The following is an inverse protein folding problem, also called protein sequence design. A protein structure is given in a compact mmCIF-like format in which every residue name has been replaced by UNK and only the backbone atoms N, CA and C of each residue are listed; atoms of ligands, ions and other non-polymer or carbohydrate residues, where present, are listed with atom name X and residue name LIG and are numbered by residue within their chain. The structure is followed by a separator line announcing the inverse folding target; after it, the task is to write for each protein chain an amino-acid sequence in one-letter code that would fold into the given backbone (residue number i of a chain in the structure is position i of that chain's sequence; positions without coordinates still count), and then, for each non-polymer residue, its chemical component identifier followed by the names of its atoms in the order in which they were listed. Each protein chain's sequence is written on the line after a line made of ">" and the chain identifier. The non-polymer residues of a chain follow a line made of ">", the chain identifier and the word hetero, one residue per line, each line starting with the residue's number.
data_IF_458799063479
#
_entry.id   IF_458799063479
#
_cell.length_a   1.000
_cell.length_b   1.000
_cell.length_c   1.000
_cell.angle_alpha   90.00
_cell.angle_beta   90.00
_cell.angle_gamma   90.00
#
_symmetry.space_group_name_H-M   'P 1'
#
loop_
_entity.id
_entity.type
_entity.pdbx_description
1 polymer ?
#
# COMPACT_ATOMS: atom_id res chain seq x y z
N UNK A 1 -13.82 43.15 13.55
CA UNK A 1 -13.28 41.72 13.92
C UNK A 1 -13.37 40.66 13.08
N UNK A 2 -14.35 41.23 11.79
CA UNK A 2 -14.44 39.83 10.44
C UNK A 2 -12.96 40.01 9.95
N UNK A 3 -11.97 41.53 10.10
CA UNK A 3 -10.68 41.16 9.42
C UNK A 3 -9.58 40.23 9.91
N UNK A 4 -9.97 40.41 11.33
CA UNK A 4 -8.96 39.56 12.26
C UNK A 4 -8.84 38.34 11.79
N UNK A 5 -10.34 37.72 12.04
CA UNK A 5 -10.65 36.28 11.91
C UNK A 5 -10.69 35.72 10.43
N UNK A 6 -10.96 36.56 9.37
CA UNK A 6 -9.87 36.21 8.17
C UNK A 6 -8.77 36.00 8.20
N UNK A 7 -7.74 36.85 8.78
CA UNK A 7 -6.26 36.87 8.43
C UNK A 7 -5.52 35.73 9.90
N UNK A 8 -6.25 35.40 10.64
CA UNK A 8 -6.58 34.29 11.09
C UNK A 8 -6.26 32.80 10.61
N UNK A 9 -7.79 32.58 10.02
CA UNK A 9 -7.89 31.28 9.46
C UNK A 9 -7.23 31.31 7.95
N UNK A 10 -6.70 32.30 7.36
CA UNK A 10 -5.20 32.46 6.07
C UNK A 10 -4.48 31.64 6.98
N UNK A 11 -3.86 32.21 8.20
CA UNK A 11 -2.53 31.37 8.87
C UNK A 11 -3.05 30.18 9.20
N UNK A 12 -3.93 29.33 9.34
CA UNK A 12 -3.66 28.15 9.59
C UNK A 12 -3.89 27.47 8.96
N UNK A 13 -4.79 28.14 7.63
CA UNK A 13 -4.25 27.30 6.10
C UNK A 13 -3.36 27.15 6.01
N UNK A 14 -2.19 27.92 6.05
CA UNK A 14 -1.03 28.12 5.43
C UNK A 14 0.18 27.19 6.42
N UNK A 15 0.11 26.92 7.58
CA UNK A 15 0.05 26.07 8.31
C UNK A 15 0.07 24.46 7.94
N UNK A 16 -1.25 24.22 7.75
CA UNK A 16 -1.68 23.01 7.33
C UNK A 16 -0.91 22.15 6.24
N UNK A 17 -1.24 23.82 5.46
CA UNK A 17 -0.04 23.60 3.99
C UNK A 17 1.55 22.97 4.09
N UNK A 18 2.19 24.00 5.55
CA UNK A 18 3.57 24.07 5.88
C UNK A 18 3.81 21.96 6.25
N UNK A 19 2.73 21.49 7.16
CA UNK A 19 3.24 20.38 7.56
C UNK A 19 2.63 18.86 7.00
N UNK A 20 1.70 19.74 5.74
CA UNK A 20 2.17 18.56 4.81
C UNK A 20 3.22 18.94 3.64
N UNK A 21 3.22 19.51 3.84
CA UNK A 21 4.88 19.31 2.63
C UNK A 21 5.90 18.77 3.53
N UNK A 22 5.65 19.53 4.67
CA UNK A 22 7.56 18.69 5.41
C UNK A 22 7.31 17.17 6.04
N UNK A 23 5.59 16.53 6.03
CA UNK A 23 5.16 15.56 5.84
C UNK A 23 5.71 14.40 4.60
N UNK A 24 5.82 15.05 3.76
CA UNK A 24 6.19 14.51 2.35
C UNK A 24 7.23 14.59 2.16
N UNK A 25 7.75 15.60 2.94
CA UNK A 25 9.51 15.59 2.43
C UNK A 25 10.14 15.03 3.37
N UNK A 26 9.56 14.59 4.63
CA UNK A 26 10.39 13.45 5.53
C UNK A 26 10.09 12.00 4.51
N UNK A 27 9.33 12.00 4.07
CA UNK A 27 8.75 10.48 3.86
C UNK A 27 9.85 10.11 1.83
N UNK A 28 10.43 11.58 1.44
CA UNK A 28 11.32 11.07 0.47
C UNK A 28 12.32 11.11 1.02
N UNK A 29 12.79 11.92 2.01
CA UNK A 29 14.28 11.26 2.93
C UNK A 29 14.06 10.23 3.20
N UNK A 30 12.79 9.34 3.78
CA UNK A 30 13.12 7.94 4.53
C UNK A 30 13.17 7.09 3.34
N UNK A 31 11.90 7.26 2.02
CA UNK A 31 12.91 6.14 0.71
C UNK A 31 13.68 6.52 0.20
N UNK A 32 14.22 7.94 0.47
CA UNK A 32 16.01 7.89 -0.22
C UNK A 32 17.13 7.02 0.57
N UNK A 33 17.15 6.89 2.14
CA UNK A 33 17.80 6.08 3.21
C UNK A 33 17.10 4.70 2.38
N UNK A 34 16.00 4.47 2.39
CA UNK A 34 15.82 3.00 1.67
C UNK A 34 16.56 2.46 0.27
N UNK A 35 16.38 3.59 -0.10
CA UNK A 35 17.59 3.56 -1.79
C UNK A 35 19.00 2.85 -1.10
N UNK A 36 19.82 3.69 -0.58
CA UNK A 36 20.95 3.16 -0.30
C UNK A 36 21.14 2.29 0.52
N UNK A 37 20.05 1.85 1.63
CA UNK A 37 20.46 0.67 2.21
C UNK A 37 20.26 -0.65 1.62
N UNK A 38 19.33 -0.80 0.18
CA UNK A 38 18.88 -1.87 -0.96
C UNK A 38 20.48 -1.68 -1.41
N UNK A 39 21.23 -0.43 -2.10
CA UNK A 39 22.61 -0.10 -2.81
C UNK A 39 23.63 -1.15 -1.79
N UNK A 40 23.62 -1.29 -0.56
CA UNK A 40 24.46 -2.06 0.70
C UNK A 40 24.44 -2.91 0.17
N UNK A 41 23.39 -3.74 0.75
CA UNK A 41 22.99 -5.22 1.09
C UNK A 41 21.94 -5.56 0.24
N UNK A 42 21.46 -5.51 -1.28
CA UNK A 42 20.62 -5.84 -2.16
C UNK A 42 19.40 -6.39 -1.80
N UNK A 43 19.22 -6.08 -0.50
CA UNK A 43 18.31 -7.01 0.74
C UNK A 43 17.37 -5.91 1.21
N UNK A 44 16.20 -5.62 1.20
CA UNK A 44 15.30 -4.45 1.93
C UNK A 44 14.01 -4.40 1.98
N UNK A 45 13.68 -5.87 1.85
CA UNK A 45 11.78 -5.76 2.41
C UNK A 45 11.78 -5.74 4.18
N UNK A 46 12.87 -6.46 4.67
CA UNK A 46 12.74 -6.46 6.16
C UNK A 46 12.48 -4.41 6.68
N UNK A 47 13.64 -3.95 5.79
CA UNK A 47 13.45 -2.42 6.17
C UNK A 47 11.73 -2.01 5.43
N UNK A 48 11.56 -2.21 4.55
CA UNK A 48 10.39 -1.74 4.18
C UNK A 48 8.71 -2.07 5.17
N UNK A 49 9.28 -3.40 5.52
CA UNK A 49 7.87 -3.60 6.03
C UNK A 49 8.22 -2.51 7.90
N UNK A 50 9.22 -2.59 8.33
CA UNK A 50 9.82 -1.47 9.30
C UNK A 50 8.90 -0.33 9.09
N UNK A 51 9.45 0.28 8.07
CA UNK A 51 8.68 1.70 7.57
C UNK A 51 7.21 1.68 7.44
N UNK A 52 6.61 0.49 7.30
CA UNK A 52 5.07 0.48 7.49
C UNK A 52 4.85 0.31 8.51
N UNK A 53 5.33 0.25 9.59
CA UNK A 53 4.98 -0.21 10.67
C UNK A 53 5.26 1.34 11.20
N UNK A 54 6.08 1.77 11.07
CA UNK A 54 6.81 3.56 11.56
C UNK A 54 5.48 4.31 11.34
N UNK A 55 4.92 3.91 9.79
CA UNK A 55 3.80 4.81 9.65
C UNK A 55 2.86 4.32 10.41
N UNK A 56 2.46 2.92 10.71
CA UNK A 56 1.16 2.73 11.85
C UNK A 56 1.36 3.48 12.64
N UNK A 57 2.39 3.69 13.24
CA UNK A 57 2.80 4.34 14.61
C UNK A 57 3.02 5.68 14.78
N UNK A 58 3.21 6.30 13.66
CA UNK A 58 3.32 7.99 13.18
C UNK A 58 1.74 8.45 13.19
N UNK A 59 0.86 7.56 13.02
CA UNK A 59 -0.23 7.84 12.04
C UNK A 59 -1.23 7.79 13.57
N UNK A 60 -1.13 6.96 14.48
CA UNK A 60 -1.65 6.48 15.57
C UNK A 60 -1.99 7.45 16.70
N UNK A 61 -3.13 8.13 16.57
CA UNK A 61 -3.38 8.92 17.02
C UNK A 61 -4.12 8.59 18.97
N UNK A 62 -3.64 8.41 19.81
CA UNK A 62 -3.89 8.62 21.45
C UNK A 62 -3.83 9.86 21.79
N UNK A 63 -5.29 10.22 22.19
CA UNK A 63 -5.23 11.31 22.57
C UNK A 63 -6.28 11.33 23.97
N UNK A 64 -5.93 12.01 24.85
CA UNK A 64 -6.98 12.31 25.94
C UNK A 64 -6.68 13.95 26.62
N UNK A 65 -7.19 15.22 26.30
CA UNK A 65 -6.98 16.38 26.34
C UNK A 65 -8.62 16.58 26.78
N UNK A 66 -8.12 17.34 27.86
CA UNK A 66 -8.99 18.24 28.79
C UNK A 66 -9.69 19.91 28.04
N UNK A 67 -10.63 19.61 27.86
CA UNK A 67 -10.84 20.98 27.62
C UNK A 67 -11.15 21.90 28.24
N UNK A 68 -10.81 23.33 28.25
CA UNK A 68 -10.82 24.23 29.30
C UNK A 68 -11.44 25.76 28.53
N UNK A 69 -12.45 26.20 28.96
CA UNK A 69 -12.57 26.92 28.94
C UNK A 69 -12.17 28.38 29.55
N UNK A 70 -12.12 29.97 29.21
CA UNK A 70 -11.59 31.20 29.45
C UNK A 70 -11.56 31.35 30.59
N UNK A 71 -12.23 31.00 31.41
CA UNK A 71 -12.15 31.01 33.13
C UNK A 71 -11.63 29.78 34.01
N UNK A 72 -10.78 28.95 33.06
CA UNK A 72 -9.67 28.20 33.76
C UNK A 72 -10.86 26.89 34.23
N UNK A 73 -12.15 27.07 33.71
CA UNK A 73 -13.14 26.21 33.89
C UNK A 73 -13.02 24.61 33.18
N UNK A 74 -12.91 23.08 33.30
CA UNK A 74 -13.44 21.88 32.35
C UNK A 74 -14.76 22.07 32.51
N UNK A 75 -14.59 22.29 30.63
CA UNK A 75 -15.28 22.52 30.00
C UNK A 75 -15.81 20.65 28.94
N UNK A 76 -14.94 19.58 29.33
CA UNK A 76 -15.14 18.67 28.41
C UNK A 76 -13.74 17.98 28.62
N UNK A 77 -13.92 16.71 28.40
CA UNK A 77 -12.98 15.77 27.88
C UNK A 77 -12.73 15.15 26.51
N UNK A 78 -11.92 15.32 25.14
CA UNK A 78 -11.59 14.96 24.19
C UNK A 78 -10.68 13.64 24.17
N UNK A 79 -11.38 12.39 23.94
CA UNK A 79 -10.53 10.86 24.26
C UNK A 79 -11.01 10.04 22.65
N UNK A 80 -9.46 9.86 22.18
CA UNK A 80 -9.53 9.64 20.51
C UNK A 80 -8.20 8.17 20.74
N UNK A 81 -8.58 7.24 20.25
CA UNK A 81 -8.00 6.07 19.84
C UNK A 81 -8.14 5.93 18.24
N UNK A 82 -7.58 6.97 17.46
CA UNK A 82 -7.69 6.65 15.97
C UNK A 82 -6.58 6.44 15.53
N UNK A 83 -6.74 5.04 14.15
CA UNK A 83 -5.86 4.60 13.30
C UNK A 83 -6.25 4.78 12.19
N UNK A 84 -5.61 6.14 11.57
CA UNK A 84 -5.96 6.55 10.58
C UNK A 84 -5.20 5.36 9.44
N UNK A 85 -5.85 5.38 7.85
CA UNK A 85 -5.39 4.65 7.17
C UNK A 85 -3.87 5.07 6.77
N UNK A 86 -3.04 4.40 6.63
CA UNK A 86 -1.74 4.59 5.77
C UNK A 86 -1.19 4.51 4.45
N UNK A 87 -2.39 4.23 3.67
CA UNK A 87 -2.18 3.81 2.13
C UNK A 87 -1.52 4.99 1.28
N UNK A 88 -1.82 6.02 1.87
CA UNK A 88 -1.28 6.85 0.69
C UNK A 88 0.39 7.27 1.03
N UNK A 89 0.65 7.14 2.60
CA UNK A 89 1.60 7.25 3.02
C UNK A 89 2.99 6.19 1.84
N UNK A 90 1.89 5.41 2.18
CA UNK A 90 2.49 3.69 1.89
C UNK A 90 3.04 3.98 0.07
N UNK A 91 1.94 4.26 -0.56
CA UNK A 91 2.23 4.50 -2.16
C UNK A 91 2.99 5.60 -2.41
N UNK A 92 3.25 6.48 -1.78
CA UNK A 92 4.13 7.25 -2.00
C UNK A 92 5.23 7.32 -1.43
N UNK A 93 5.49 6.36 -0.45
CA UNK A 93 6.73 6.38 -0.12
C UNK A 93 7.58 5.27 -0.88
N UNK A 94 6.83 3.95 -1.15
CA UNK A 94 7.41 2.94 -2.53
C UNK A 94 7.59 4.25 -3.46
N UNK A 95 6.64 5.15 -4.40
CA UNK A 95 6.95 5.52 -5.58
C UNK A 95 8.06 6.36 -5.30
N UNK A 96 8.70 7.07 -4.11
CA UNK A 96 9.30 7.98 -4.21
C UNK A 96 10.80 6.90 -3.51
N UNK A 97 10.57 5.90 -3.25
CA UNK A 97 11.71 4.41 -3.19
C UNK A 97 12.42 3.95 -5.11
N UNK A 98 11.27 4.02 -5.43
CA UNK A 98 11.68 3.24 -6.88
C UNK A 98 11.82 4.51 -7.86
N UNK A 99 11.62 6.08 -7.64
CA UNK A 99 12.10 7.03 -8.21
C UNK A 99 13.97 7.09 -8.14
N UNK A 100 13.78 6.59 -6.71
CA UNK A 100 15.43 6.98 -6.35
C UNK A 100 16.20 5.82 -6.67
N UNK A 101 15.59 4.69 -6.97
CA UNK A 101 16.10 3.32 -7.42
C UNK A 101 16.44 3.63 -8.94
N UNK A 102 15.59 3.89 -9.30
CA UNK A 102 15.79 4.93 -11.07
C UNK A 102 16.88 5.90 -11.31
N UNK A 103 17.15 6.71 -10.37
CA UNK A 103 18.09 7.33 -10.24
C UNK A 103 19.19 6.62 -10.09
N UNK A 104 19.88 6.37 -8.87
CA UNK A 104 21.03 5.38 -8.87
C UNK A 104 21.11 4.39 -9.65
N UNK A 105 20.34 3.75 -10.70
CA UNK A 105 20.55 3.17 -11.68
C UNK A 105 20.29 3.95 -12.90
N UNK A 106 20.42 4.79 -12.91
CA UNK A 106 20.85 6.12 -14.34
C UNK A 106 19.58 5.39 -15.20
N UNK A 107 18.63 5.08 -15.01
CA UNK A 107 17.44 4.40 -15.84
C UNK A 107 16.69 5.19 -16.75
N UNK A 108 16.96 6.71 -15.91
CA UNK A 108 15.52 7.71 -17.20
C UNK A 108 14.60 7.55 -16.57
N UNK A 109 13.93 7.05 -15.55
CA UNK A 109 12.86 6.56 -15.10
C UNK A 109 12.08 8.16 -15.06
N UNK A 110 10.41 7.78 -15.61
CA UNK A 110 9.70 8.75 -14.86
C UNK A 110 8.61 8.16 -13.86
N UNK A 111 8.80 8.36 -12.57
CA UNK A 111 7.62 7.42 -11.76
C UNK A 111 6.13 8.44 -11.54
N UNK A 112 5.22 7.97 -11.93
CA UNK A 112 4.12 8.33 -11.31
C UNK A 112 2.97 7.58 -10.65
N UNK A 113 2.80 8.39 -9.53
CA UNK A 113 1.78 8.19 -8.57
C UNK A 113 -0.05 8.83 -8.80
N UNK A 114 -0.37 7.50 -9.19
CA UNK A 114 -2.06 7.88 -8.87
C UNK A 114 -2.52 8.51 -10.44
N UNK A 115 -1.64 9.12 -11.24
CA UNK A 115 -1.74 10.02 -12.37
C UNK A 115 -2.99 9.25 -13.23
N UNK A 116 -3.85 9.81 -13.74
CA UNK A 116 -5.18 9.10 -14.29
C UNK A 116 -5.00 9.27 -16.11
N UNK A 117 -4.70 8.51 -17.12
CA UNK A 117 -4.27 8.90 -18.27
C UNK A 117 -5.58 7.73 -18.80
N UNK A 118 -6.61 8.44 -19.75
CA UNK A 118 -8.20 7.62 -20.07
C UNK A 118 -8.62 6.88 -19.28
N UNK A 119 -9.16 7.15 -18.04
CA UNK A 119 -9.85 6.91 -17.44
C UNK A 119 -8.92 5.72 -16.41
N UNK A 120 -7.60 5.00 -16.85
CA UNK A 120 -6.92 4.38 -15.99
C UNK A 120 -5.93 5.27 -14.88
N UNK A 121 -6.00 4.84 -13.57
CA UNK A 121 -5.07 5.49 -12.77
C UNK A 121 -4.18 4.30 -11.77
N UNK A 122 -3.28 3.88 -12.08
CA UNK A 122 -2.98 2.47 -11.69
C UNK A 122 -2.12 3.53 -10.46
N UNK A 123 -1.71 2.49 -9.12
CA UNK A 123 -1.17 3.09 -7.93
C UNK A 123 0.08 4.15 -8.21
N UNK A 124 1.10 2.87 -9.22
CA UNK A 124 2.42 3.57 -9.53
C UNK A 124 2.83 3.10 -10.54
N UNK A 125 3.11 3.95 -11.77
CA UNK A 125 3.81 3.81 -13.08
C UNK A 125 4.82 3.81 -13.55
N UNK A 126 5.63 3.46 -13.51
CA UNK A 126 6.85 3.33 -14.22
C UNK A 126 7.37 3.68 -15.57
N UNK A 127 7.77 4.91 -16.64
CA UNK A 127 7.89 5.14 -17.77
C UNK A 127 9.20 5.60 -18.07
N UNK A 128 9.48 5.35 -19.50
CA UNK A 128 10.96 6.00 -19.74
C UNK A 128 10.08 6.69 -21.85
N UNK A 129 11.18 7.80 -21.43
CA UNK A 129 10.65 8.19 -23.07
C UNK A 129 8.98 7.57 -23.58
N UNK A 130 8.11 8.01 -22.79
CA UNK A 130 6.94 7.92 -23.08
C UNK A 130 6.33 6.51 -22.81
N UNK A 131 6.53 5.64 -22.85
CA UNK A 131 7.01 4.47 -22.57
C UNK A 131 6.53 4.04 -21.71
N UNK A 132 5.61 3.05 -20.98
CA UNK A 132 5.32 2.61 -19.39
C UNK A 132 6.27 1.27 -19.43
N UNK A 133 7.29 1.23 -18.42
CA UNK A 133 7.79 -0.12 -18.29
C UNK A 133 7.04 -0.81 -17.39
N UNK A 134 6.78 -0.11 -16.21
CA UNK A 134 5.77 -1.22 -15.08
C UNK A 134 5.15 -0.38 -14.62
N UNK A 135 3.84 -1.47 -14.07
CA UNK A 135 2.80 -0.65 -13.35
C UNK A 135 2.77 -1.36 -11.91
N UNK A 136 2.55 -0.96 -10.75
CA UNK A 136 2.46 -1.39 -9.60
C UNK A 136 0.72 -1.07 -8.92
N UNK A 137 0.01 -2.15 -8.53
CA UNK A 137 -1.03 -1.67 -7.66
C UNK A 137 -0.76 -2.46 -6.65
N UNK A 138 -0.76 -1.68 -5.34
CA UNK A 138 -0.80 -1.49 -3.67
C UNK A 138 -1.51 -1.55 -3.18
N UNK A 139 -1.60 -2.85 -2.17
CA UNK A 139 -2.69 -2.99 -1.37
C UNK A 139 -2.21 -3.25 0.56
N UNK A 140 -2.15 -1.98 0.99
CA UNK A 140 -1.72 -1.95 2.24
C UNK A 140 -2.85 -2.86 3.00
N UNK A 141 -3.84 -2.81 2.58
CA UNK A 141 -5.00 -3.60 3.62
C UNK A 141 -5.81 -4.33 2.55
N UNK A 142 -6.40 -5.45 2.67
CA UNK A 142 -7.19 -6.37 1.18
C UNK A 142 -8.56 -6.78 1.83
N UNK A 143 -9.13 -6.13 2.63
CA UNK A 143 -10.46 -6.51 3.08
C UNK A 143 -11.65 -6.50 2.01
N UNK A 144 -11.17 -5.88 0.77
CA UNK A 144 -12.51 -5.60 -0.30
C UNK A 144 -12.20 -6.41 -1.21
N UNK A 145 -10.60 -6.78 -1.37
CA UNK A 145 -9.68 -8.25 -2.44
C UNK A 145 -9.86 -9.45 -1.95
N UNK A 146 -10.44 -9.46 -0.59
CA UNK A 146 -10.23 -11.18 -0.25
C UNK A 146 -10.41 -12.64 -0.87
N UNK A 147 -11.68 -12.20 -1.80
CA UNK A 147 -12.22 -13.48 -2.48
C UNK A 147 -11.14 -13.32 -3.60
N UNK A 148 -10.83 -12.32 -4.46
CA UNK A 148 -9.52 -12.39 -5.56
C UNK A 148 -8.14 -12.79 -4.89
N UNK A 149 -7.83 -13.13 -3.69
CA UNK A 149 -6.60 -12.98 -3.16
C UNK A 149 -6.17 -14.29 -2.57
N UNK A 150 -6.97 -14.49 -2.06
CA UNK A 150 -7.47 -15.81 -0.52
C UNK A 150 -8.24 -16.59 -0.96
N UNK A 151 -7.54 -17.84 -1.16
CA UNK A 151 -8.39 -19.20 -1.62
C UNK A 151 -9.40 -20.02 -0.78
N UNK A 152 -9.32 -19.99 0.59
CA UNK A 152 -10.79 -19.98 1.47
C UNK A 152 -11.45 -19.33 1.89
N UNK A 153 -11.13 -18.00 1.21
CA UNK A 153 -12.32 -16.80 1.68
C UNK A 153 -13.10 -16.72 -0.06
N UNK A 154 -13.12 -17.15 -0.97
CA UNK A 154 -13.25 -17.33 -2.29
C UNK A 154 -14.01 -18.85 -2.43
N UNK A 155 -13.77 -20.08 -1.55
CA UNK A 155 -14.44 -20.97 -1.57
C UNK A 155 -15.71 -20.70 -0.41
N UNK A 156 -15.24 -20.28 0.21
CA UNK A 156 -16.70 -19.88 1.04
C UNK A 156 -17.40 -19.05 0.63
N UNK A 157 -16.85 -17.85 0.08
CA UNK A 157 -17.79 -17.32 -0.59
C UNK A 157 -18.81 -17.29 -1.53
N UNK A 158 -18.29 -18.48 -2.40
CA UNK A 158 -18.80 -19.07 -3.52
C UNK A 158 -19.73 -20.13 -2.73
N UNK A 159 -19.73 -21.08 -1.84
CA UNK A 159 -20.81 -21.91 -1.32
C UNK A 159 -21.58 -20.86 -0.70
N UNK A 160 -21.59 -19.85 0.17
CA UNK A 160 -22.42 -18.87 0.65
C UNK A 160 -23.26 -18.05 -0.03
N UNK A 161 -22.80 -17.78 -1.26
CA UNK A 161 -23.54 -17.44 -2.91
C UNK A 161 -24.66 -18.81 -3.30
N UNK A 162 -23.95 -19.76 -3.58
CA UNK A 162 -25.04 -20.95 -4.02
C UNK A 162 -25.93 -21.14 -3.21
N UNK A 163 -25.70 -21.18 -1.78
CA UNK A 163 -26.36 -21.58 -0.03
C UNK A 163 -27.64 -20.35 -0.50
N UNK A 164 -27.50 -19.57 -1.13
CA UNK A 164 -28.51 -17.86 -0.98
C UNK A 164 -27.90 -17.12 0.57
N UNK A 165 -27.13 -17.08 0.97
CA UNK A 165 -26.50 -16.75 2.68
C UNK A 165 -25.34 -15.39 2.30
N UNK A 166 -25.35 -15.28 0.84
CA UNK A 166 -24.47 -13.53 0.57
C UNK A 166 -25.36 -13.70 -1.17
N UNK A 167 -25.36 -12.04 -1.18
CA UNK A 167 -26.39 -11.59 -2.30
C UNK A 167 -25.41 -11.04 -3.26
N UNK A 168 -23.72 -11.48 -3.46
CA UNK A 168 -23.16 -11.28 -4.54
C UNK A 168 -22.39 -12.55 -4.51
N UNK A 169 -21.80 -12.56 -6.23
CA UNK A 169 -20.70 -14.13 -6.78
C UNK A 169 -19.81 -13.82 -6.59
N UNK A 170 -19.11 -14.23 -6.18
CA UNK A 170 -16.93 -14.27 -6.13
C UNK A 170 -16.74 -13.77 -7.44
N UNK A 171 -17.40 -15.10 -8.56
CA UNK A 171 -16.57 -14.92 -10.12
C UNK A 171 -16.92 -13.01 -10.45
N UNK A 172 -18.24 -13.07 -10.40
CA UNK A 172 -18.24 -11.54 -10.87
C UNK A 172 -17.50 -10.37 -10.27
N UNK A 173 -17.39 -10.44 -8.76
CA UNK A 173 -16.59 -9.43 -8.38
C UNK A 173 -15.56 -9.37 -8.46
N UNK A 174 -14.71 -11.02 -8.66
CA UNK A 174 -13.46 -11.04 -9.73
C UNK A 174 -12.89 -10.65 -10.31
N UNK A 175 -14.00 -10.92 -11.05
CA UNK A 175 -13.66 -10.35 -12.87
C UNK A 175 -13.86 -8.74 -12.92
N UNK A 176 -14.51 -7.72 -12.64
CA UNK A 176 -14.28 -6.52 -12.00
C UNK A 176 -12.66 -6.39 -12.07
N UNK A 177 -12.32 -7.23 -10.57
CA UNK A 177 -10.86 -7.00 -10.66
C UNK A 177 -9.85 -7.09 -11.60
N UNK A 178 -10.18 -7.81 -11.80
CA UNK A 178 -9.20 -8.81 -13.39
C UNK A 178 -9.41 -7.82 -14.32
N UNK A 179 -10.50 -7.08 -14.56
CA UNK A 179 -10.69 -6.35 -16.04
C UNK A 179 -10.04 -4.92 -15.65
N UNK A 180 -10.25 -4.36 -14.36
CA UNK A 180 -9.04 -3.22 -13.97
C UNK A 180 -7.56 -3.53 -14.10
N UNK A 181 -7.28 -4.38 -14.63
CA UNK A 181 -5.91 -5.14 -14.11
C UNK A 181 -5.86 -5.32 -16.11
N UNK A 182 -6.35 -5.50 -16.64
CA UNK A 182 -6.45 -5.69 -18.27
C UNK A 182 -6.97 -3.85 -18.92
N UNK A 183 -7.36 -3.34 -18.06
CA UNK A 183 -7.75 -1.74 -18.60
C UNK A 183 -6.13 -0.99 -18.42
N UNK A 184 -5.14 -1.66 -17.60
CA UNK A 184 -3.93 -1.25 -17.80
C UNK A 184 -3.16 -1.69 -18.61
N UNK A 185 -3.20 -2.57 -19.10
CA UNK A 185 -2.42 -3.28 -20.17
C UNK A 185 -3.15 -3.00 -21.70
N UNK A 186 -4.40 -2.67 -21.94
CA UNK A 186 -5.18 -1.87 -22.89
C UNK A 186 -4.66 -0.26 -22.80
N UNK A 187 -4.39 0.42 -22.10
CA UNK A 187 -4.37 1.94 -21.95
C UNK A 187 -2.88 2.22 -22.20
N UNK A 188 -1.74 1.80 -21.12
CA UNK A 188 -0.91 1.67 -21.32
C UNK A 188 0.08 0.80 -22.56
N UNK A 189 -0.45 0.21 -23.17
CA UNK A 189 0.48 -1.03 -24.27
C UNK A 189 0.98 -1.44 -23.27
N UNK A 190 1.11 -2.39 -22.41
CA UNK A 190 1.95 -3.20 -21.41
C UNK A 190 1.42 -4.62 -21.53
N UNK A 191 2.24 -5.84 -21.08
CA UNK A 191 1.54 -7.04 -21.51
C UNK A 191 1.68 -7.32 -19.68
N UNK A 192 1.01 -8.08 -19.12
CA UNK A 192 0.44 -8.40 -17.74
C UNK A 192 1.56 -9.14 -17.19
N UNK A 193 2.92 -9.44 -17.47
CA UNK A 193 3.91 -9.94 -16.70
C UNK A 193 4.43 -8.54 -16.30
N UNK A 194 4.38 -7.19 -16.62
CA UNK A 194 4.56 -6.25 -15.75
C UNK A 194 3.38 -5.39 -15.47
N UNK A 195 2.81 -5.71 -14.81
CA UNK A 195 1.80 -5.32 -13.91
C UNK A 195 1.76 -5.80 -12.27
N UNK A 196 2.33 -5.90 -11.49
CA UNK A 196 3.11 -6.07 -10.11
C UNK A 196 1.36 -6.00 -8.90
N UNK A 197 0.93 -6.31 -8.28
CA UNK A 197 -0.18 -7.02 -7.52
C UNK A 197 0.82 -6.84 -5.94
N UNK A 198 1.32 -5.58 -5.27
CA UNK A 198 1.84 -5.85 -4.02
C UNK A 198 1.42 -5.46 -2.89
N UNK A 199 1.31 -6.28 -1.92
CA UNK A 199 0.91 -6.18 -0.35
C UNK A 199 1.95 -6.55 0.58
N UNK A 200 1.76 -5.54 1.94
CA UNK A 200 3.17 -5.62 2.57
C UNK A 200 2.83 -7.07 3.56
N UNK A 201 1.76 -7.71 3.58
CA UNK A 201 1.35 -8.93 4.81
C UNK A 201 -0.17 -9.26 4.34
N UNK A 202 -0.43 -10.47 4.56
CA UNK A 202 -1.35 -11.39 4.20
C UNK A 202 -2.31 -11.46 5.76
N UNK A 203 -1.74 -10.85 6.67
CA UNK A 203 -2.36 -10.83 7.89
C UNK A 203 -3.98 -10.98 7.82
N UNK A 204 -4.46 -9.57 7.09
CA UNK A 204 -5.87 -9.28 6.83
C UNK A 204 -6.59 -10.04 6.13
N UNK A 205 -6.25 -11.27 5.65
CA UNK A 205 -7.08 -11.83 4.98
C UNK A 205 -6.64 -13.81 5.04
N UNK A 206 -5.82 -13.88 5.49
CA UNK A 206 -5.42 -15.12 6.38
C UNK A 206 -6.26 -15.75 7.16
N UNK A 207 -6.98 -16.79 6.72
CA UNK A 207 -8.10 -17.49 7.64
C UNK A 207 -7.02 -18.63 8.69
N UNK A 208 -6.01 -18.13 9.12
CA UNK A 208 -5.57 -18.95 10.06
C UNK A 208 -5.75 -20.64 9.97
N UNK A 209 -5.50 -20.83 8.36
CA UNK A 209 -5.38 -22.11 8.04
C UNK A 209 -4.27 -22.75 7.76
N UNK A 210 -3.67 -23.20 8.67
CA UNK A 210 -2.13 -23.84 8.72
C UNK A 210 -1.95 -24.80 7.64
N UNK A 211 -2.21 -25.05 6.45
CA UNK A 211 -2.07 -25.65 5.59
C UNK A 211 -1.82 -24.30 4.24
N UNK A 212 -2.41 -23.15 4.35
CA UNK A 212 -1.78 -22.13 3.88
C UNK A 212 -0.64 -21.72 3.69
N UNK A 213 -0.01 -21.55 2.05
CA UNK A 213 1.43 -20.64 2.13
C UNK A 213 1.45 -19.79 1.39
N UNK A 214 2.26 -18.83 1.35
CA UNK A 214 2.47 -17.91 -0.21
C UNK A 214 2.21 -18.65 -1.12
N UNK A 215 2.77 -19.16 -2.07
CA UNK A 215 2.30 -19.92 -3.03
C UNK A 215 1.41 -20.39 -3.23
N UNK A 216 0.37 -20.96 -2.18
CA UNK A 216 -0.90 -21.30 -2.65
C UNK A 216 -2.15 -19.80 -2.79
N UNK A 217 -1.44 -18.85 -2.17
CA UNK A 217 -1.98 -17.26 -2.58
C UNK A 217 -1.97 -16.71 -3.88
N UNK A 218 -0.46 -16.85 -4.30
CA UNK A 218 -0.27 -16.54 -5.82
C UNK A 218 -1.04 -17.41 -6.71
N UNK A 219 -0.92 -18.92 -6.21
CA UNK A 219 -1.47 -19.68 -7.02
C UNK A 219 -3.22 -19.21 -7.76
N UNK A 220 -3.81 -19.03 -6.58
CA UNK A 220 -5.07 -18.72 -6.50
C UNK A 220 -4.96 -17.21 -7.26
N UNK A 221 -3.80 -16.15 -6.85
CA UNK A 221 -4.01 -14.94 -7.43
C UNK A 221 -3.78 -14.84 -8.86
N UNK A 222 -2.72 -15.88 -9.37
CA UNK A 222 -2.51 -16.37 -10.93
C UNK A 222 -4.32 -16.84 -11.43
N UNK A 223 -4.45 -18.13 -11.17
CA UNK A 223 -5.74 -18.03 -11.66
C UNK A 223 -6.86 -16.68 -11.68
N UNK A 224 -6.88 -16.14 -10.53
CA UNK A 224 -8.23 -15.15 -10.42
C UNK A 224 -8.26 -13.98 -11.64
N UNK A 225 -6.92 -13.41 -11.50
CA UNK A 225 -5.91 -12.23 -12.01
C UNK A 225 -5.96 -12.00 -13.53
N UNK A 226 -5.19 -13.81 -13.84
CA UNK A 226 -4.32 -13.18 -14.80
C UNK A 226 -2.81 -13.30 -15.15
N UNK A 227 -2.56 -12.47 -14.12
CA UNK A 227 -1.32 -12.42 -13.97
C UNK A 227 -0.07 -13.13 -13.46
N UNK A 228 1.09 -12.90 -13.87
CA UNK A 228 1.74 -14.48 -13.12
C UNK A 228 1.97 -14.52 -11.82
N UNK A 229 2.03 -15.79 -11.16
CA UNK A 229 2.16 -15.64 -9.59
C UNK A 229 3.38 -15.04 -9.18
N UNK A 230 4.40 -14.54 -9.66
CA UNK A 230 5.63 -13.95 -9.08
C UNK A 230 5.02 -12.21 -9.29
N UNK A 231 4.15 -11.85 -9.75
CA UNK A 231 3.63 -10.55 -9.96
C UNK A 231 3.01 -10.07 -8.96
N UNK A 232 2.93 -11.28 -7.81
CA UNK A 232 1.81 -10.96 -6.59
C UNK A 232 2.91 -10.84 -5.35
N UNK A 233 3.65 -9.83 -5.08
CA UNK A 233 4.53 -9.09 -4.19
C UNK A 233 4.15 -9.05 -2.69
N UNK A 234 4.69 -10.05 -1.84
CA UNK A 234 4.31 -10.47 -0.28
C UNK A 234 5.79 -10.21 0.38
N UNK A 235 5.66 -9.26 1.00
CA UNK A 235 6.71 -8.57 1.67
C UNK A 235 6.96 -9.06 2.65
N UNK A 236 5.92 -10.26 3.90
CA UNK A 236 5.82 -10.84 4.80
C UNK A 236 5.41 -12.19 4.89
N UNK A 237 6.36 -13.09 5.24
CA UNK A 237 6.23 -14.14 5.39
C UNK A 237 5.05 -14.94 6.11
N UNK A 238 5.33 -14.16 7.59
CA UNK A 238 4.71 -14.50 8.60
C UNK A 238 3.04 -14.05 8.21
N UNK A 239 2.27 -15.06 7.72
CA UNK A 239 0.69 -15.11 7.56
C UNK A 239 -0.10 -14.73 8.41
N UNK A 240 0.19 -14.41 10.17
CA UNK A 240 -0.23 -14.44 10.87
C UNK A 240 0.08 -12.78 11.45
N UNK A 241 1.07 -11.92 10.97
CA UNK A 241 1.72 -10.77 11.56
C UNK A 241 0.84 -9.72 11.30
N UNK A 242 -0.19 -9.48 12.03
CA UNK A 242 -0.38 -7.70 11.67
C UNK A 242 0.68 -6.65 11.67
N UNK A 243 0.93 -5.69 10.68
CA UNK A 243 1.77 -4.77 11.10
C UNK A 243 1.07 -3.15 11.22
N UNK A 244 -0.34 -3.27 11.69
CA UNK A 244 -0.99 -2.37 11.98
C UNK A 244 -1.41 -2.78 13.83
N UNK A 245 -0.95 -3.80 14.65
CA UNK A 245 -1.23 -4.06 15.90
C UNK A 245 0.16 -3.95 16.40
N UNK A 246 0.58 -3.06 17.61
CA UNK A 246 1.64 -2.68 17.67
C UNK A 246 2.32 -3.93 18.40
N UNK A 247 1.36 -4.87 19.10
CA UNK A 247 2.40 -6.17 20.11
C UNK A 247 2.37 -6.52 18.80
N UNK A 248 2.01 -6.82 17.94
CA UNK A 248 2.25 -7.99 16.85
C UNK A 248 3.81 -7.51 15.84
N UNK A 249 3.28 -5.76 15.39
CA UNK A 249 4.18 -5.25 14.86
C UNK A 249 5.64 -5.24 14.96
N UNK A 250 5.75 -5.27 16.71
CA UNK A 250 6.84 -5.19 17.59
C UNK A 250 7.92 -7.04 17.31
N UNK A 251 7.16 -7.63 17.12
CA UNK A 251 7.34 -8.98 16.57
C UNK A 251 8.53 -8.64 15.29
N UNK A 252 9.56 -9.50 15.59
CA UNK A 252 11.19 -9.96 14.56
C UNK A 252 10.23 -10.27 13.30
N UNK A 253 9.99 -9.68 12.16
CA UNK A 253 9.67 -10.09 10.92
C UNK A 253 10.75 -11.13 10.54
N UNK A 254 9.56 -12.04 9.55
CA UNK A 254 10.32 -13.13 8.20
C UNK A 254 10.37 -12.29 6.68
N UNK A 255 11.08 -11.72 6.45
CA UNK A 255 11.22 -11.53 5.04
C UNK A 255 10.93 -12.42 4.13
N UNK A 256 10.25 -12.20 2.72
CA UNK A 256 10.38 -12.99 1.77
C UNK A 256 11.30 -12.27 1.02
N UNK A 257 11.57 -12.82 0.03
CA UNK A 257 12.64 -12.01 -1.43
C UNK A 257 12.13 -11.04 -2.53
N UNK A 258 10.96 -10.72 -2.44
CA UNK A 258 9.64 -10.87 -3.84
C UNK A 258 10.17 -9.45 -3.83
N UNK A 259 10.45 -8.36 -3.05
CA UNK A 259 10.07 -7.34 -3.43
C UNK A 259 11.45 -7.18 -4.51
N UNK A 260 12.76 -7.48 -3.63
CA UNK A 260 13.99 -7.94 -4.31
C UNK A 260 14.42 -8.38 -5.33
N UNK A 261 13.46 -9.35 -5.64
CA UNK A 261 13.40 -9.96 -7.13
C UNK A 261 12.50 -8.81 -8.40
N UNK A 262 11.36 -8.44 -7.97
CA UNK A 262 10.69 -7.42 -8.47
C UNK A 262 11.73 -6.27 -8.72
N UNK A 263 12.46 -6.13 -7.82
CA UNK A 263 13.06 -4.96 -8.11
C UNK A 263 14.31 -5.10 -9.19
N UNK A 264 15.01 -6.30 -8.89
CA UNK A 264 16.16 -6.46 -10.06
C UNK A 264 15.00 -6.55 -11.47
N UNK A 265 14.30 -7.38 -11.68
CA UNK A 265 13.66 -7.45 -12.83
C UNK A 265 13.75 -5.64 -13.23
N UNK A 266 12.91 -4.79 -12.52
CA UNK A 266 13.06 -3.55 -13.32
C UNK A 266 14.21 -2.83 -13.53
N UNK A 267 15.53 -3.15 -13.01
CA UNK A 267 16.74 -2.76 -12.76
C UNK A 267 17.91 -3.55 -14.18
N UNK A 268 17.05 -4.81 -14.25
CA UNK A 268 17.63 -5.46 -15.53
C UNK A 268 17.41 -5.08 -16.81
N UNK A 269 16.11 -4.45 -17.01
CA UNK A 269 15.66 -4.00 -17.88
C UNK A 269 16.00 -2.45 -18.84
#
# INVERSE_FOLDING_TARGET
>A
MEGTEKMENQQLKNLLYEINDYHYKTLDKFSLYLCHEFEKSNNITSKVIQAIVDLYHAASINLSETIIDKDNKIKGQFKSSYHPAVTADFEYLIARFLYHIGNMYEKGWSVDLRKQVKNAAPDIRISKNGETLWILELKVSMSWSKSFVSPTFYDKAKEDFVNRKKDWDPDIFNQKQSNTLDKYSAVFNIPKEKIYFVTPSLATIHDRNPKLTIDKYRSHFKKVSGLPSDNFVVFNENLFQKLNVSEEADLPFIATNNLEEMLMKFIEN
#
